data_IF_533525951257
#
_entry.id   IF_533525951257
#
_cell.length_a   1.000
_cell.length_b   1.000
_cell.length_c   1.000
_cell.angle_alpha   90.00
_cell.angle_beta   90.00
_cell.angle_gamma   90.00
#
_symmetry.space_group_name_H-M   'P 1'
#
loop_
_entity.id
_entity.type
_entity.pdbx_description
1 polymer ?
#
# COMPACT_ATOMS: atom_id res chain seq x y z
N UNK A 1 4.03 -47.71 13.37
CA UNK A 1 4.15 -46.49 12.80
C UNK A 1 3.66 -45.19 12.88
N UNK A 2 4.51 -44.34 13.75
CA UNK A 2 3.37 -43.56 14.36
C UNK A 2 3.22 -42.46 13.22
N UNK A 3 1.43 -42.72 13.17
CA UNK A 3 0.83 -41.82 12.13
C UNK A 3 1.41 -40.04 12.00
N UNK A 4 0.95 -39.47 11.32
CA UNK A 4 1.87 -38.32 11.00
C UNK A 4 0.52 -37.04 11.60
N UNK A 5 -0.65 -37.72 11.56
CA UNK A 5 -1.41 -37.12 12.48
C UNK A 5 -1.01 -36.58 13.51
N UNK A 6 -0.42 -37.61 14.43
CA UNK A 6 -0.01 -37.72 16.02
C UNK A 6 0.89 -36.51 16.01
N UNK A 7 2.08 -36.19 14.89
CA UNK A 7 3.07 -35.73 14.76
C UNK A 7 2.89 -34.07 14.32
N UNK A 8 1.39 -34.08 13.44
CA UNK A 8 1.12 -32.66 13.45
C UNK A 8 0.34 -32.25 14.79
N UNK A 9 -0.81 -33.25 15.57
CA UNK A 9 -1.24 -32.55 16.50
C UNK A 9 -0.28 -31.83 17.26
N UNK A 10 1.01 -32.52 17.61
CA UNK A 10 1.87 -32.59 19.05
C UNK A 10 2.89 -31.26 18.17
N UNK A 11 2.44 -31.16 16.74
CA UNK A 11 3.55 -29.33 16.80
C UNK A 11 2.67 -28.68 16.47
N UNK A 12 1.04 -28.66 16.65
CA UNK A 12 0.40 -27.58 15.98
C UNK A 12 0.78 -26.84 16.78
N UNK A 13 0.99 -26.23 18.18
CA UNK A 13 1.43 -25.11 19.04
C UNK A 13 2.75 -24.21 18.50
N UNK A 14 3.40 -25.10 17.95
CA UNK A 14 4.64 -24.57 17.26
C UNK A 14 4.57 -23.83 16.17
N UNK A 15 3.65 -24.47 15.68
CA UNK A 15 3.25 -23.91 13.49
C UNK A 15 2.51 -22.58 14.06
N UNK A 16 1.60 -22.58 15.08
CA UNK A 16 0.83 -21.54 15.67
C UNK A 16 1.44 -20.57 16.22
N UNK A 17 2.54 -21.24 17.09
CA UNK A 17 3.91 -20.18 18.01
C UNK A 17 4.61 -18.66 16.53
N UNK A 18 4.99 -20.08 15.65
CA UNK A 18 6.17 -19.03 14.67
C UNK A 18 5.15 -18.50 13.43
N UNK A 19 3.98 -18.57 13.24
CA UNK A 19 3.19 -17.43 12.36
C UNK A 19 3.08 -16.66 13.36
N UNK A 20 2.52 -16.47 14.82
CA UNK A 20 2.39 -15.05 15.41
C UNK A 20 4.06 -14.33 15.67
N UNK A 21 4.81 -15.11 15.68
CA UNK A 21 6.71 -15.22 15.81
C UNK A 21 7.01 -13.93 14.05
N UNK A 22 6.36 -14.67 13.63
CA UNK A 22 6.79 -13.65 11.90
C UNK A 22 5.94 -12.81 12.27
N UNK A 23 4.58 -12.10 12.91
CA UNK A 23 3.84 -10.96 12.44
C UNK A 23 2.38 -11.23 11.75
N UNK A 24 2.29 -12.91 10.88
CA UNK A 24 1.56 -13.03 10.04
C UNK A 24 0.03 -13.01 10.59
N UNK A 25 -0.70 -12.13 9.72
CA UNK A 25 -2.31 -11.55 10.17
C UNK A 25 -3.04 -11.54 9.03
N UNK A 26 -2.74 -11.97 8.09
CA UNK A 26 -3.73 -12.67 7.05
C UNK A 26 -3.51 -14.08 6.71
N UNK A 27 -4.60 -14.64 5.94
CA UNK A 27 -4.08 -16.10 5.12
C UNK A 27 -3.41 -17.07 6.80
N UNK A 28 -3.89 -16.85 7.30
CA UNK A 28 -3.69 -17.79 8.25
C UNK A 28 -3.94 -19.76 8.14
N UNK A 29 -4.78 -19.63 7.34
CA UNK A 29 -5.18 -21.07 7.18
C UNK A 29 -4.24 -21.55 6.13
N UNK A 30 -3.15 -20.48 4.87
CA UNK A 30 -2.58 -21.01 4.22
C UNK A 30 -1.17 -21.11 4.67
N UNK A 31 -0.81 -20.21 5.91
CA UNK A 31 0.19 -20.34 6.60
C UNK A 31 -0.10 -21.25 7.07
N UNK A 32 -0.75 -21.56 8.16
CA UNK A 32 -0.92 -23.36 8.88
C UNK A 32 -0.73 -24.57 8.18
N UNK A 33 -1.22 -24.40 6.90
CA UNK A 33 -1.05 -25.47 5.97
C UNK A 33 0.30 -25.97 5.54
N UNK A 34 1.20 -24.81 5.24
CA UNK A 34 2.35 -24.25 4.63
C UNK A 34 3.47 -25.14 5.99
N UNK A 35 3.03 -24.83 6.65
CA UNK A 35 3.88 -24.82 7.82
C UNK A 35 3.91 -26.68 8.13
N UNK A 36 2.66 -27.04 8.16
CA UNK A 36 2.25 -28.50 8.15
C UNK A 36 2.89 -29.93 7.54
N UNK A 37 3.36 -28.78 6.16
CA UNK A 37 3.69 -29.35 4.93
C UNK A 37 5.00 -29.71 5.33
N UNK A 38 5.63 -28.61 5.86
CA UNK A 38 7.09 -28.39 5.81
C UNK A 38 7.48 -29.09 7.08
N UNK A 39 6.28 -29.31 7.98
CA UNK A 39 6.42 -30.21 9.13
C UNK A 39 6.22 -31.78 8.66
N UNK A 40 5.87 -32.81 7.80
CA UNK A 40 5.51 -33.83 7.05
C UNK A 40 6.79 -33.66 6.53
N UNK A 41 7.47 -32.95 5.68
CA UNK A 41 8.99 -33.10 4.66
C UNK A 41 9.40 -33.15 5.59
N UNK A 42 10.07 -32.27 6.91
CA UNK A 42 11.39 -32.31 8.07
C UNK A 42 11.01 -33.78 8.33
N UNK A 43 9.43 -34.48 8.71
CA UNK A 43 9.34 -35.57 9.49
C UNK A 43 9.99 -36.48 8.21
N UNK A 44 9.39 -36.88 7.16
CA UNK A 44 10.27 -37.45 5.88
C UNK A 44 11.80 -37.79 6.04
N UNK A 45 12.37 -36.65 6.38
CA UNK A 45 14.16 -36.32 5.89
C UNK A 45 14.57 -36.20 6.91
N UNK A 46 14.16 -36.04 8.08
CA UNK A 46 15.07 -36.55 9.41
C UNK A 46 15.64 -37.90 9.78
N UNK A 47 17.08 -37.87 10.21
CA UNK A 47 17.49 -39.09 10.39
C UNK A 47 17.76 -39.08 12.12
N UNK A 48 17.79 -39.76 12.46
CA UNK A 48 17.97 -39.95 14.39
C UNK A 48 19.54 -39.68 14.52
N UNK A 49 20.22 -40.37 13.62
CA UNK A 49 21.44 -39.80 13.95
C UNK A 49 22.09 -38.26 13.75
N UNK A 50 21.56 -37.27 13.34
CA UNK A 50 21.35 -36.37 13.41
C UNK A 50 21.31 -35.49 14.51
N UNK A 51 20.67 -35.96 15.25
CA UNK A 51 20.35 -35.17 16.97
C UNK A 51 18.44 -35.38 17.23
N UNK A 52 17.96 -34.26 17.64
CA UNK A 52 16.67 -34.13 18.46
C UNK A 52 16.14 -33.49 16.77
N UNK A 53 14.59 -34.12 16.79
CA UNK A 53 13.72 -33.96 15.67
C UNK A 53 13.42 -31.92 15.71
N UNK A 54 12.88 -31.68 17.17
CA UNK A 54 12.46 -30.23 17.62
C UNK A 54 13.04 -29.27 16.45
N UNK A 55 14.01 -28.95 17.14
CA UNK A 55 14.70 -27.92 16.27
C UNK A 55 14.98 -27.96 14.88
N UNK A 56 15.26 -29.29 14.11
CA UNK A 56 15.04 -29.52 12.85
C UNK A 56 13.66 -29.11 12.16
N UNK A 57 12.43 -29.41 12.56
CA UNK A 57 10.98 -29.51 12.80
C UNK A 57 10.80 -27.73 12.38
N UNK A 58 11.52 -26.94 13.79
CA UNK A 58 11.57 -25.42 13.85
C UNK A 58 12.01 -24.84 12.50
N UNK A 59 13.30 -25.16 12.42
CA UNK A 59 13.65 -24.56 11.66
C UNK A 59 13.39 -24.97 10.06
N UNK A 60 12.74 -26.03 9.29
CA UNK A 60 11.98 -26.35 8.67
C UNK A 60 10.83 -25.35 8.12
N UNK A 61 9.79 -25.45 9.24
CA UNK A 61 8.37 -24.60 9.32
C UNK A 61 9.03 -23.30 9.12
N UNK A 62 10.29 -22.55 9.93
CA UNK A 62 9.77 -21.21 10.07
C UNK A 62 10.36 -20.79 8.80
N UNK A 63 11.07 -21.62 8.04
CA UNK A 63 12.17 -21.33 6.48
C UNK A 63 10.96 -21.38 5.39
N UNK A 64 10.25 -22.58 5.52
CA UNK A 64 8.77 -22.46 4.79
C UNK A 64 7.67 -21.22 4.69
N UNK A 65 7.48 -20.79 6.02
CA UNK A 65 6.56 -19.24 5.83
C UNK A 65 7.17 -18.20 5.58
N UNK A 66 8.55 -17.86 5.75
CA UNK A 66 9.28 -17.05 5.42
C UNK A 66 10.06 -16.61 4.07
N UNK A 67 9.84 -18.44 3.39
CA UNK A 67 9.82 -17.86 1.46
C UNK A 67 8.39 -17.71 1.08
N UNK A 68 7.27 -18.29 1.79
CA UNK A 68 6.14 -17.41 1.07
C UNK A 68 5.90 -16.34 1.47
N UNK A 69 6.38 -15.64 2.51
CA UNK A 69 6.05 -14.06 2.69
C UNK A 69 6.89 -13.41 1.92
N UNK A 70 8.64 -14.02 0.95
CA UNK A 70 8.98 -13.08 0.34
C UNK A 70 8.57 -13.59 -1.08
N UNK A 71 7.90 -14.68 -1.49
CA UNK A 71 6.65 -14.73 -2.44
C UNK A 71 5.73 -13.73 -2.21
N UNK A 72 4.84 -13.95 -1.74
CA UNK A 72 3.77 -12.80 -1.19
C UNK A 72 4.27 -11.19 -1.37
N UNK A 73 5.48 -10.59 -1.15
CA UNK A 73 6.11 -9.49 -1.30
C UNK A 73 5.96 -9.41 -2.70
N UNK A 74 6.90 -9.98 -3.49
CA UNK A 74 7.11 -10.50 -4.35
C UNK A 74 5.76 -10.00 -5.51
N UNK A 75 4.99 -10.81 -5.25
CA UNK A 75 3.24 -10.49 -5.99
C UNK A 75 2.58 -9.62 -6.15
N UNK A 76 3.10 -8.98 -4.56
CA UNK A 76 2.38 -7.86 -4.06
C UNK A 76 2.61 -6.52 -5.34
N UNK A 77 4.44 -6.70 -4.95
CA UNK A 77 5.17 -5.42 -5.64
C UNK A 77 4.64 -5.84 -7.46
N UNK A 78 4.69 -7.05 -8.02
CA UNK A 78 3.99 -7.37 -9.70
C UNK A 78 2.68 -7.07 -9.54
N UNK A 79 1.45 -7.07 -8.55
CA UNK A 79 0.13 -6.49 -8.69
C UNK A 79 -0.12 -5.33 -8.37
N UNK A 80 1.17 -4.50 -7.68
CA UNK A 80 0.68 -2.78 -7.65
C UNK A 80 1.46 -2.59 -9.04
N UNK A 81 2.31 -2.95 -9.56
CA UNK A 81 2.71 -2.31 -11.27
C UNK A 81 1.98 -2.58 -12.15
N UNK A 82 1.01 -3.83 -12.08
CA UNK A 82 0.18 -4.02 -13.04
C UNK A 82 -1.15 -2.93 -12.74
N UNK A 83 -1.55 -2.78 -11.90
CA UNK A 83 -2.62 -1.58 -11.37
C UNK A 83 -2.11 -0.70 -11.40
N UNK A 84 -0.77 -0.20 -11.84
CA UNK A 84 -0.27 1.48 -12.02
C UNK A 84 -0.26 1.43 -13.84
N UNK A 85 -0.51 0.21 -14.26
CA UNK A 85 -0.85 0.27 -15.70
C UNK A 85 -2.04 0.47 -16.30
N UNK A 86 -2.83 -0.03 -15.17
CA UNK A 86 -4.65 -0.59 -15.53
C UNK A 86 -4.87 1.12 -15.03
N UNK A 87 -4.32 1.82 -14.47
CA UNK A 87 -4.93 3.29 -14.01
C UNK A 87 -4.28 4.28 -14.95
N UNK A 88 -3.76 3.85 -16.11
CA UNK A 88 -3.17 4.30 -17.32
C UNK A 88 -4.20 4.07 -18.73
N UNK A 89 -4.75 3.40 -18.55
CA UNK A 89 -5.34 2.64 -19.22
C UNK A 89 -7.21 3.04 -19.25
N UNK A 90 -7.58 4.09 -18.38
CA UNK A 90 -8.66 4.05 -17.41
C UNK A 90 -8.69 5.44 -18.30
N UNK A 91 -9.58 5.49 -19.54
CA UNK A 91 -10.12 7.16 -19.97
C UNK A 91 -9.54 8.48 -19.39
N UNK A 92 -8.51 8.90 -20.10
CA UNK A 92 -8.00 10.10 -19.54
C UNK A 92 -8.93 11.43 -19.55
N UNK A 93 -9.85 11.05 -18.77
CA UNK A 93 -10.89 12.54 -18.24
C UNK A 93 -9.91 13.58 -17.92
N UNK A 94 -9.79 14.48 -18.56
CA UNK A 94 -8.75 15.66 -18.60
C UNK A 94 -8.64 16.15 -17.01
N UNK A 95 -7.37 15.99 -16.69
CA UNK A 95 -7.44 16.86 -15.27
C UNK A 95 -7.74 18.52 -15.24
N UNK A 96 -9.10 18.94 -15.51
CA UNK A 96 -9.34 19.66 -15.67
C UNK A 96 -10.08 20.29 -14.50
N UNK A 97 -10.02 21.40 -14.34
CA UNK A 97 -10.92 22.22 -13.15
C UNK A 97 -11.98 21.20 -12.66
N UNK A 98 -13.15 21.00 -11.95
CA UNK A 98 -14.42 20.56 -12.14
C UNK A 98 -15.47 21.09 -12.48
N UNK A 99 -16.03 20.83 -13.30
CA UNK A 99 -17.26 21.47 -14.05
C UNK A 99 -18.29 22.12 -13.47
N UNK A 100 -18.34 22.03 -11.43
CA UNK A 100 -19.08 22.50 -11.02
C UNK A 100 -18.58 23.52 -10.12
N UNK A 101 -17.28 23.77 -10.38
CA UNK A 101 -16.34 25.04 -9.63
C UNK A 101 -16.58 26.39 -10.84
N UNK A 102 -17.05 27.32 -10.37
CA UNK A 102 -17.57 28.43 -10.83
C UNK A 102 -16.19 29.14 -10.99
N UNK A 103 -15.87 29.28 -12.22
CA UNK A 103 -14.49 30.13 -12.40
C UNK A 103 -14.96 31.66 -13.20
N UNK A 104 -15.93 31.97 -13.16
CA UNK A 104 -16.32 32.90 -14.49
C UNK A 104 -15.81 33.95 -13.65
N UNK A 105 -15.53 34.30 -12.40
CA UNK A 105 -15.84 35.56 -11.39
C UNK A 105 -13.87 35.59 -11.32
N UNK A 106 -13.13 34.91 -11.58
CA UNK A 106 -11.83 34.87 -11.61
C UNK A 106 -11.07 35.44 -12.56
N UNK A 107 -10.32 35.98 -12.48
CA UNK A 107 -9.53 36.67 -13.88
C UNK A 107 -8.85 36.05 -14.30
N UNK A 108 -7.89 36.12 -15.53
CA UNK A 108 -6.85 35.00 -15.95
C UNK A 108 -5.94 34.90 -14.87
N UNK A 109 -5.37 36.22 -14.64
CA UNK A 109 -4.15 35.90 -13.62
C UNK A 109 -4.75 34.38 -12.17
N UNK A 110 -6.12 34.70 -11.76
CA UNK A 110 -6.13 33.84 -10.70
C UNK A 110 -6.85 32.76 -11.35
N UNK A 111 -6.73 32.55 -12.47
CA UNK A 111 -7.70 31.28 -13.34
C UNK A 111 -5.83 30.66 -13.67
N UNK A 112 -5.30 30.60 -14.17
CA UNK A 112 -3.75 30.73 -14.48
C UNK A 112 -2.97 29.93 -12.47
N UNK A 113 -3.59 30.83 -11.96
CA UNK A 113 -2.84 30.50 -10.65
C UNK A 113 -3.55 29.44 -10.01
N UNK A 114 -4.76 29.23 -10.25
CA UNK A 114 -6.11 28.13 -10.15
C UNK A 114 -5.52 26.38 -10.97
N UNK A 115 -5.28 26.88 -11.78
CA UNK A 115 -4.91 26.00 -13.13
C UNK A 115 -3.37 25.19 -12.67
N UNK A 116 -2.73 25.77 -11.97
CA UNK A 116 -1.01 25.53 -11.74
C UNK A 116 -1.15 24.92 -10.14
N UNK A 117 -1.81 25.43 -9.56
CA UNK A 117 -1.78 24.74 -8.36
C UNK A 117 -2.40 23.35 -8.36
N UNK A 118 -3.98 23.47 -8.58
CA UNK A 118 -4.52 22.07 -8.75
C UNK A 118 -4.71 21.45 -10.30
N UNK A 119 -4.44 21.78 -11.23
CA UNK A 119 -4.71 20.92 -12.49
C UNK A 119 -3.40 20.14 -12.59
N UNK A 120 -2.15 21.68 -12.44
CA UNK A 120 -0.23 21.24 -12.58
C UNK A 120 0.75 20.66 -11.90
N UNK A 121 -0.14 20.48 -10.10
CA UNK A 121 0.36 20.50 -9.32
C UNK A 121 2.06 21.33 -8.90
N UNK A 122 1.88 22.82 -9.25
CA UNK A 122 3.00 23.13 -9.30
C UNK A 122 3.57 23.42 -7.78
N UNK A 123 4.26 24.26 -7.41
CA UNK A 123 4.53 24.21 -5.53
C UNK A 123 4.83 25.89 -5.81
N UNK A 124 4.06 26.77 -4.72
CA UNK A 124 3.30 27.79 -4.37
C UNK A 124 5.02 28.62 -4.46
N UNK A 125 5.97 27.71 -3.61
CA UNK A 125 7.30 28.45 -3.55
C UNK A 125 8.11 28.74 -5.25
N UNK A 126 7.62 27.67 -6.26
CA UNK A 126 8.17 27.65 -7.45
C UNK A 126 7.78 28.83 -8.65
N UNK A 127 6.46 28.92 -7.81
CA UNK A 127 5.55 29.90 -8.65
C UNK A 127 6.05 31.23 -8.24
N UNK A 128 6.25 31.41 -7.05
CA UNK A 128 7.14 33.00 -6.19
C UNK A 128 7.97 33.37 -7.27
N UNK A 129 8.82 32.72 -7.57
CA UNK A 129 10.14 32.54 -8.22
C UNK A 129 9.52 32.95 -9.64
N UNK A 130 8.77 32.12 -10.05
CA UNK A 130 8.94 32.32 -11.74
C UNK A 130 7.76 34.21 -11.84
N UNK A 131 6.94 34.12 -11.20
CA UNK A 131 6.38 35.49 -10.98
C UNK A 131 7.15 36.59 -10.36
N UNK A 132 8.26 36.34 -10.20
CA UNK A 132 9.25 37.62 -9.29
C UNK A 132 8.40 38.29 -7.97
N UNK A 133 7.56 37.03 -7.45
CA UNK A 133 7.14 37.85 -6.06
C UNK A 133 7.52 37.11 -4.89
N UNK A 134 7.03 38.00 -3.89
CA UNK A 134 7.70 37.24 -2.45
C UNK A 134 7.02 36.33 -2.39
N UNK A 135 7.51 34.93 -1.89
CA UNK A 135 6.53 33.97 -1.25
C UNK A 135 5.13 34.42 -0.39
N UNK A 136 5.30 35.34 0.80
CA UNK A 136 4.46 36.23 1.20
C UNK A 136 3.09 36.61 0.55
N UNK A 137 3.57 37.19 -0.86
CA UNK A 137 2.59 37.75 -1.56
C UNK A 137 2.26 36.56 -2.41
N UNK A 138 2.39 35.54 -2.90
CA UNK A 138 2.09 34.55 -3.53
C UNK A 138 0.89 33.87 -2.48
N UNK A 139 1.48 33.84 -1.17
CA UNK A 139 0.23 33.31 -0.41
C UNK A 139 -1.00 33.82 -0.30
N UNK A 140 -0.47 35.12 -0.14
CA UNK A 140 -1.95 36.42 -0.10
C UNK A 140 -2.47 36.28 -1.70
N UNK A 141 -2.05 36.02 -2.53
CA UNK A 141 -2.68 36.01 -3.91
C UNK A 141 -3.60 34.71 -4.05
N UNK A 142 -2.99 33.46 -3.62
CA UNK A 142 -3.59 32.00 -3.28
C UNK A 142 -4.75 32.25 -2.18
N UNK A 143 -4.68 32.73 -1.19
CA UNK A 143 -5.76 32.74 0.03
C UNK A 143 -6.97 34.09 -1.10
N UNK A 144 -6.94 34.97 -1.40
CA UNK A 144 -7.74 35.98 -2.21
C UNK A 144 -8.28 35.02 -3.31
N UNK A 145 -7.79 34.57 -3.88
CA UNK A 145 -8.35 33.46 -4.76
C UNK A 145 -9.26 32.28 -4.15
N UNK A 146 -8.71 31.53 -3.26
CA UNK A 146 -9.47 30.66 -2.43
C UNK A 146 -11.06 31.57 -2.30
N UNK A 147 -11.00 32.59 -1.09
CA UNK A 147 -11.75 33.39 -0.68
C UNK A 147 -12.75 33.79 -1.54
N UNK A 148 -12.33 34.03 -2.79
CA UNK A 148 -13.48 34.42 -3.96
C UNK A 148 -13.85 33.20 -4.13
N UNK A 149 -13.59 32.20 -4.62
CA UNK A 149 -14.02 30.75 -4.70
C UNK A 149 -15.16 30.45 -4.29
N UNK A 150 -14.96 29.87 -2.94
CA UNK A 150 -15.78 30.03 -1.64
C UNK A 150 -16.92 30.98 -1.57
N UNK A 151 -16.93 32.12 -2.17
CA UNK A 151 -18.19 32.98 -1.89
C UNK A 151 -18.97 32.79 -3.07
N UNK A 152 -18.57 32.64 -4.45
CA UNK A 152 -19.07 32.13 -5.46
C UNK A 152 -19.31 30.93 -5.27
N UNK A 153 -18.83 30.19 -5.38
CA UNK A 153 -19.51 28.32 -5.64
C UNK A 153 -20.24 28.09 -4.52
N UNK A 154 -21.06 27.44 -4.89
CA UNK A 154 -22.35 26.76 -4.28
C UNK A 154 -21.66 25.48 -3.59
N UNK A 155 -21.09 24.97 -2.36
CA UNK A 155 -20.59 24.06 -2.29
C UNK A 155 -21.58 22.68 -2.46
N UNK A 156 -21.37 21.42 -3.20
CA UNK A 156 -22.40 20.77 -3.44
C UNK A 156 -23.18 19.67 -1.72
N UNK A 157 -22.38 20.06 -0.53
CA UNK A 157 -22.18 19.62 0.21
C UNK A 157 -22.57 20.33 1.69
N UNK A 158 -22.85 21.56 0.79
CA UNK A 158 -23.61 22.84 2.25
C UNK A 158 -24.95 22.96 2.02
N UNK A 159 -25.07 22.29 3.26
CA UNK A 159 -26.61 22.69 4.10
C UNK A 159 -26.69 23.82 3.90
#
# INVERSE_FOLDING_TARGET
MKDFEEVATQYAPMVSAIIRKLHIYRDYDTFRQIGNIALWQAWMRFEDAKGNFTPFAYRSIQGAMLDELKRETRRNDQATYINSIQEEEGESVAEGLPDWLEVSMLNEPEKWLLEALYVRGCRLTDLAVSEKISLAGMKKRRERLLKKLKETTPHPFKE
#
